data_IF_693408919634
#
_entry.id   IF_693408919634
#
_cell.length_a   1.000
_cell.length_b   1.000
_cell.length_c   1.000
_cell.angle_alpha   90.00
_cell.angle_beta   90.00
_cell.angle_gamma   90.00
#
_symmetry.space_group_name_H-M   'P 1'
#
loop_
_entity.id
_entity.type
_entity.pdbx_description
1 polymer ?
#
# COMPACT_ATOMS: atom_id res chain seq x y z
N UNK A 1 -4.41 58.26 -45.03
CA UNK A 1 -4.50 58.49 -43.74
C UNK A 1 -4.94 57.69 -42.90
N UNK A 2 -6.04 57.66 -42.32
CA UNK A 2 -7.23 57.26 -42.28
C UNK A 2 -7.04 54.99 -42.31
N UNK A 3 -6.86 54.62 -44.21
CA UNK A 3 -6.76 53.45 -43.79
C UNK A 3 -4.90 52.79 -43.38
N UNK A 4 -4.34 53.62 -43.15
CA UNK A 4 -3.16 53.34 -42.51
C UNK A 4 -3.16 53.44 -40.88
N UNK A 5 -4.20 54.01 -40.60
CA UNK A 5 -4.85 53.33 -39.32
C UNK A 5 -4.97 52.12 -39.09
N UNK A 6 -5.96 52.16 -39.89
CA UNK A 6 -6.25 50.63 -39.70
C UNK A 6 -5.88 49.78 -39.81
N UNK A 7 -5.13 49.33 -41.04
CA UNK A 7 -4.54 48.55 -41.31
C UNK A 7 -2.95 48.69 -39.79
N UNK A 8 -2.51 49.41 -39.33
CA UNK A 8 -1.97 49.57 -38.05
C UNK A 8 -2.65 49.09 -36.99
N UNK A 9 -3.81 49.69 -36.67
CA UNK A 9 -4.74 49.05 -35.29
C UNK A 9 -4.87 47.30 -35.66
N UNK A 10 -5.12 46.56 -37.03
CA UNK A 10 -5.34 45.29 -37.42
C UNK A 10 -4.19 44.61 -37.21
N UNK A 11 -2.84 45.09 -37.18
CA UNK A 11 -1.69 44.02 -37.10
C UNK A 11 -1.54 43.80 -35.79
N UNK A 12 -1.41 45.02 -35.12
CA UNK A 12 -1.25 45.41 -33.64
C UNK A 12 -2.07 43.67 -32.62
N UNK A 13 -3.67 43.84 -33.29
CA UNK A 13 -4.42 43.01 -32.85
C UNK A 13 -3.92 41.64 -33.07
N UNK A 14 -3.38 41.33 -34.10
CA UNK A 14 -2.62 40.04 -34.67
C UNK A 14 -1.96 39.74 -33.91
N UNK A 15 -0.78 40.77 -33.23
CA UNK A 15 0.62 40.54 -32.74
C UNK A 15 0.07 40.42 -31.53
N UNK A 16 -0.43 41.23 -31.32
CA UNK A 16 -1.09 40.39 -29.71
C UNK A 16 -2.14 39.25 -29.66
N UNK A 17 -2.54 38.86 -30.28
CA UNK A 17 -3.25 37.25 -30.29
C UNK A 17 -2.25 36.53 -30.73
N UNK A 18 -1.10 36.39 -31.43
CA UNK A 18 0.18 35.64 -31.89
C UNK A 18 0.96 35.58 -30.36
N UNK A 19 1.49 36.76 -29.89
CA UNK A 19 1.86 36.85 -28.22
C UNK A 19 0.81 36.05 -27.10
N UNK A 20 0.14 36.05 -27.20
CA UNK A 20 -1.41 35.20 -26.06
C UNK A 20 -1.41 33.95 -26.34
N UNK A 21 -1.09 33.27 -27.81
CA UNK A 21 -1.25 31.92 -27.99
C UNK A 21 0.51 31.55 -28.09
N UNK A 22 1.28 32.01 -28.04
CA UNK A 22 2.68 31.91 -27.60
C UNK A 22 2.69 31.49 -26.39
N UNK A 23 2.55 32.76 -25.07
CA UNK A 23 2.42 32.56 -24.12
C UNK A 23 1.65 30.77 -23.56
N UNK A 24 -0.02 31.14 -24.02
CA UNK A 24 -0.14 29.66 -23.68
C UNK A 24 0.89 28.95 -24.35
N UNK A 25 1.30 27.95 -25.19
CA UNK A 25 2.13 27.31 -25.85
C UNK A 25 3.21 26.47 -24.74
N UNK A 26 3.64 28.19 -24.39
CA UNK A 26 5.08 27.95 -23.52
C UNK A 26 4.07 27.52 -21.89
N UNK A 27 3.35 27.63 -21.50
CA UNK A 27 2.70 27.33 -20.12
C UNK A 27 2.58 25.61 -20.57
N UNK A 28 1.75 25.28 -21.68
CA UNK A 28 1.62 23.91 -22.06
C UNK A 28 3.23 23.17 -22.12
N UNK A 29 3.72 23.72 -22.72
CA UNK A 29 5.24 22.98 -22.67
C UNK A 29 5.60 23.12 -21.16
N UNK A 30 5.84 24.35 -20.60
CA UNK A 30 6.23 23.68 -19.18
C UNK A 30 5.48 22.69 -18.29
N UNK A 31 4.13 22.46 -18.66
CA UNK A 31 3.31 21.39 -17.85
C UNK A 31 3.75 20.08 -18.43
N UNK A 32 3.92 20.27 -19.41
CA UNK A 32 4.56 18.94 -20.21
C UNK A 32 5.75 18.65 -19.96
N UNK A 33 6.79 19.53 -19.79
CA UNK A 33 7.93 19.01 -19.08
C UNK A 33 8.30 18.34 -18.19
N UNK A 34 7.48 19.04 -16.73
CA UNK A 34 7.43 18.24 -15.39
C UNK A 34 6.63 17.36 -15.41
N UNK A 35 5.63 17.31 -16.37
CA UNK A 35 4.90 15.60 -16.25
C UNK A 35 5.79 14.62 -16.85
N UNK A 36 6.79 15.01 -18.05
CA UNK A 36 7.35 14.03 -18.55
C UNK A 36 8.68 13.67 -17.08
N UNK A 37 9.06 14.64 -16.62
CA UNK A 37 10.05 14.80 -15.50
C UNK A 37 9.69 13.59 -14.15
N UNK A 38 8.49 13.29 -13.83
CA UNK A 38 7.90 12.63 -13.49
C UNK A 38 7.49 11.09 -13.54
N UNK A 39 7.53 11.05 -15.21
CA UNK A 39 7.15 10.09 -15.72
C UNK A 39 8.72 9.20 -16.07
N UNK A 40 9.57 10.24 -16.22
CA UNK A 40 10.99 9.36 -15.84
C UNK A 40 10.91 9.01 -14.86
N UNK A 41 11.43 9.98 -13.80
CA UNK A 41 11.39 8.95 -12.37
C UNK A 41 10.74 7.79 -12.28
N UNK A 42 9.83 7.76 -12.51
CA UNK A 42 8.93 6.50 -12.35
C UNK A 42 9.19 5.41 -13.14
N UNK A 43 9.73 5.35 -14.15
CA UNK A 43 10.51 4.95 -15.10
C UNK A 43 11.57 3.95 -14.60
N UNK A 44 12.33 4.94 -14.32
CA UNK A 44 13.95 4.68 -13.58
C UNK A 44 13.81 3.84 -12.11
N UNK A 45 12.43 3.84 -11.38
CA UNK A 45 11.90 3.34 -10.77
C UNK A 45 11.63 2.25 -10.62
N UNK A 46 10.54 1.85 -12.03
CA UNK A 46 9.95 0.37 -11.96
C UNK A 46 11.34 -0.51 -13.11
N UNK A 47 12.19 0.08 -13.25
CA UNK A 47 13.23 -0.45 -13.92
C UNK A 47 14.38 -0.85 -12.75
N UNK A 48 14.51 -0.32 -11.82
CA UNK A 48 15.74 -0.75 -10.99
C UNK A 48 14.75 -1.81 -10.14
N UNK A 49 13.80 -1.94 -9.73
CA UNK A 49 13.23 -2.75 -9.27
C UNK A 49 12.81 -3.77 -10.09
N UNK A 50 12.54 -4.07 -11.62
CA UNK A 50 12.67 -5.03 -12.44
C UNK A 50 13.95 -5.97 -12.17
N UNK A 51 15.39 -4.75 -12.12
CA UNK A 51 16.40 -5.51 -12.18
C UNK A 51 16.50 -6.21 -10.88
N UNK A 52 16.19 -5.83 -9.38
CA UNK A 52 16.43 -6.21 -8.10
C UNK A 52 15.80 -7.69 -8.21
N UNK A 53 14.48 -7.27 -8.71
CA UNK A 53 13.37 -8.74 -8.47
C UNK A 53 14.13 -9.85 -9.73
N UNK A 54 14.91 -9.78 -10.58
CA UNK A 54 15.24 -10.37 -11.72
C UNK A 54 16.43 -10.93 -11.15
N UNK A 55 17.65 -10.27 -10.29
CA UNK A 55 18.57 -10.75 -9.95
C UNK A 55 18.66 -12.01 -8.25
N UNK A 56 17.65 -11.19 -7.70
CA UNK A 56 16.82 -11.88 -6.67
C UNK A 56 16.49 -12.95 -6.83
N UNK A 57 15.65 -13.41 -8.40
CA UNK A 57 15.31 -14.52 -8.97
C UNK A 57 16.86 -15.80 -9.42
N UNK A 58 17.43 -14.89 -9.70
CA UNK A 58 18.50 -15.60 -9.98
C UNK A 58 19.23 -16.39 -8.89
N UNK A 59 19.47 -15.58 -7.97
CA UNK A 59 20.34 -15.78 -6.32
C UNK A 59 19.59 -16.88 -5.90
N UNK A 60 18.07 -16.98 -6.13
CA UNK A 60 17.68 -18.29 -5.62
C UNK A 60 17.11 -19.44 -6.14
N UNK A 61 17.46 -18.95 -7.70
CA UNK A 61 17.84 -20.00 -8.54
C UNK A 61 19.42 -20.79 -8.30
N UNK A 62 20.10 -20.25 -8.29
CA UNK A 62 21.63 -20.48 -7.65
C UNK A 62 21.98 -21.27 -6.36
N UNK A 63 20.86 -20.33 -5.01
CA UNK A 63 21.05 -21.32 -3.76
C UNK A 63 20.47 -22.65 -3.80
N UNK A 64 19.60 -22.73 -4.82
CA UNK A 64 19.13 -24.31 -4.89
C UNK A 64 20.05 -25.28 -5.80
N UNK A 65 20.80 -24.75 -6.13
CA UNK A 65 21.71 -25.98 -6.81
C UNK A 65 22.90 -26.07 -6.20
N UNK A 66 23.26 -25.02 -4.47
CA UNK A 66 24.30 -25.64 -3.82
C UNK A 66 24.25 -25.88 -2.94
N UNK A 67 23.04 -26.94 -2.92
CA UNK A 67 22.97 -27.95 -1.69
C UNK A 67 23.77 -29.58 -2.23
N UNK A 68 24.91 -29.78 -1.55
CA UNK A 68 25.90 -30.75 -2.04
C UNK A 68 25.17 -32.29 -1.27
N UNK A 69 24.77 -32.89 -2.38
CA UNK A 69 24.28 -34.18 -1.59
C UNK A 69 25.24 -34.68 -0.97
N UNK A 70 25.17 -34.90 0.54
CA UNK A 70 25.83 -35.26 1.83
C UNK A 70 25.10 -36.68 2.66
N UNK A 71 25.02 -37.35 2.76
CA UNK A 71 24.41 -38.85 3.02
C UNK A 71 24.30 -38.99 4.54
N UNK A 72 23.12 -39.33 5.06
CA UNK A 72 23.12 -39.83 6.95
C UNK A 72 22.02 -38.87 7.08
N UNK A 73 21.02 -39.59 7.83
CA UNK A 73 20.16 -39.44 8.98
C UNK A 73 19.67 -38.57 9.40
N UNK A 74 18.58 -38.32 8.82
CA UNK A 74 17.12 -37.90 9.61
C UNK A 74 17.47 -36.66 10.67
N UNK A 75 17.53 -35.72 10.21
CA UNK A 75 16.77 -34.59 11.35
C UNK A 75 15.80 -33.83 10.20
N UNK A 76 14.84 -33.48 10.04
CA UNK A 76 14.10 -32.48 9.29
C UNK A 76 14.43 -30.94 9.81
N UNK A 77 15.43 -30.22 9.09
CA UNK A 77 15.32 -28.68 9.54
C UNK A 77 14.15 -27.86 9.34
N UNK A 78 14.01 -26.93 10.61
CA UNK A 78 12.79 -26.26 10.61
C UNK A 78 12.58 -25.30 9.53
N UNK A 79 11.66 -24.94 8.95
CA UNK A 79 11.13 -24.53 7.63
C UNK A 79 11.99 -22.51 7.94
N UNK A 80 13.16 -22.77 7.25
CA UNK A 80 13.24 -20.81 7.27
C UNK A 80 12.64 -20.61 6.10
N UNK A 81 11.57 -19.85 6.67
CA UNK A 81 11.11 -19.05 6.07
C UNK A 81 11.70 -18.17 5.64
N UNK A 82 11.74 -17.61 4.20
CA UNK A 82 13.03 -16.54 3.65
C UNK A 82 12.57 -15.34 4.16
N UNK A 83 13.24 -14.89 4.92
CA UNK A 83 13.82 -13.50 6.01
C UNK A 83 13.69 -12.48 4.69
N UNK A 84 13.51 -12.52 3.77
CA UNK A 84 13.20 -11.95 3.04
C UNK A 84 12.36 -11.09 2.43
N UNK A 85 11.52 -12.13 2.18
CA UNK A 85 9.65 -12.15 2.26
C UNK A 85 8.74 -11.50 3.26
N UNK A 86 9.65 -11.97 4.54
CA UNK A 86 9.40 -11.36 5.83
C UNK A 86 9.56 -9.68 6.03
N UNK A 87 10.87 -9.70 5.34
CA UNK A 87 11.25 -7.90 5.26
C UNK A 87 10.73 -7.57 4.34
N UNK A 88 10.09 -7.77 3.31
CA UNK A 88 9.36 -7.04 2.34
C UNK A 88 7.82 -6.74 3.37
N UNK A 89 7.67 -8.01 3.60
CA UNK A 89 5.74 -7.41 4.03
C UNK A 89 5.95 -6.68 5.48
N UNK A 90 7.00 -6.70 6.19
CA UNK A 90 7.15 -5.76 7.06
C UNK A 90 7.07 -4.60 6.11
N UNK A 91 7.97 -4.15 5.29
CA UNK A 91 8.20 -2.94 4.60
C UNK A 91 6.77 -2.35 3.84
N UNK A 92 6.16 -3.31 3.51
CA UNK A 92 4.79 -3.05 2.90
C UNK A 92 3.75 -3.02 3.76
N UNK A 93 4.05 -3.11 5.16
CA UNK A 93 3.03 -3.13 6.31
C UNK A 93 1.83 -4.37 6.10
N UNK A 94 2.34 -5.51 5.29
CA UNK A 94 1.36 -6.54 5.06
C UNK A 94 1.53 -7.58 5.92
N UNK A 95 2.57 -7.89 6.40
CA UNK A 95 2.85 -8.48 7.99
C UNK A 95 2.67 -7.49 9.18
N UNK A 96 1.78 -6.53 9.74
CA UNK A 96 1.95 -6.37 11.01
C UNK A 96 0.78 -7.10 12.01
N UNK A 97 -0.30 -8.14 11.30
CA UNK A 97 -0.31 -8.58 12.56
C UNK A 97 -0.26 -10.37 11.86
N UNK A 98 0.66 -10.52 11.12
CA UNK A 98 1.66 -12.22 11.41
C UNK A 98 2.20 -12.18 12.88
N UNK A 99 1.07 -13.13 13.17
CA UNK A 99 1.58 -14.66 14.66
C UNK A 99 1.03 -13.35 15.61
N UNK A 100 -0.10 -12.75 15.66
CA UNK A 100 -0.69 -11.77 16.96
C UNK A 100 -2.58 -12.73 16.38
N UNK A 101 -2.87 -13.02 17.94
CA UNK A 101 -4.40 -13.87 17.91
C UNK A 101 -5.39 -12.67 17.29
N UNK A 102 -6.30 -13.27 16.31
CA UNK A 102 -7.25 -12.69 15.61
C UNK A 102 -8.24 -11.40 16.79
N UNK A 103 -8.69 -11.98 17.94
CA UNK A 103 -8.82 -10.55 18.95
C UNK A 103 -7.81 -9.20 19.24
N UNK A 104 -6.31 -9.69 18.99
CA UNK A 104 -5.52 -8.77 19.33
C UNK A 104 -5.17 -8.02 18.13
N UNK A 105 -5.22 -8.39 16.70
CA UNK A 105 -4.91 -7.37 15.49
C UNK A 105 -6.00 -7.09 15.24
N UNK A 106 -7.61 -7.43 15.80
CA UNK A 106 -8.87 -6.70 15.64
C UNK A 106 -8.65 -5.69 16.45
N UNK A 107 -7.98 -5.98 17.65
CA UNK A 107 -8.59 -4.41 18.77
C UNK A 107 -7.16 -3.23 18.35
N UNK A 108 -6.47 -3.92 17.12
CA UNK A 108 -5.30 -2.72 16.97
C UNK A 108 -5.68 -1.80 15.78
N UNK A 109 -6.68 -2.70 14.94
CA UNK A 109 -7.34 -2.06 14.26
C UNK A 109 -8.89 -1.11 14.48
N UNK A 110 -9.14 -1.58 15.37
CA UNK A 110 -10.16 -0.39 15.79
C UNK A 110 -9.73 0.84 16.59
N UNK A 111 -8.86 0.15 17.08
CA UNK A 111 -7.74 1.39 18.16
C UNK A 111 -7.37 2.56 16.97
N UNK A 112 -6.67 1.92 15.82
CA UNK A 112 -5.45 2.81 14.64
C UNK A 112 -7.35 3.58 14.52
N UNK A 113 -8.64 3.00 13.86
CA UNK A 113 -9.20 3.36 13.75
C UNK A 113 -10.46 4.55 14.20
N UNK A 114 -10.17 4.75 15.41
CA UNK A 114 -10.90 5.22 16.39
C UNK A 114 -12.38 5.08 16.46
N UNK A 115 -13.00 4.03 15.16
CA UNK A 115 -14.41 3.83 15.37
C UNK A 115 -14.84 2.44 15.35
N UNK A 116 -16.17 2.57 15.53
CA UNK A 116 -16.89 1.39 15.53
C UNK A 116 -16.74 0.70 13.66
N UNK A 117 -16.38 -0.70 13.81
CA UNK A 117 -16.14 -1.23 12.49
C UNK A 117 -17.03 -2.54 12.02
N UNK A 118 -17.48 -2.38 10.75
CA UNK A 118 -18.01 -3.70 11.00
C UNK A 118 -17.35 -4.90 10.21
N UNK A 119 -17.35 -6.06 10.84
CA UNK A 119 -17.10 -7.61 10.67
C UNK A 119 -16.19 -7.55 9.43
N UNK A 120 -17.05 -7.16 8.50
CA UNK A 120 -16.60 -7.57 6.79
C UNK A 120 -15.15 -6.70 6.68
N UNK A 121 -15.30 -5.64 7.21
CA UNK A 121 -14.39 -4.37 7.18
C UNK A 121 -13.02 -4.87 7.51
N UNK A 122 -14.01 -5.41 8.98
CA UNK A 122 -12.28 -5.65 9.78
C UNK A 122 -11.60 -7.34 9.53
N UNK A 123 -12.54 -7.80 8.33
CA UNK A 123 -12.15 -9.26 8.19
C UNK A 123 -11.06 -8.61 6.95
N UNK A 124 -11.38 -8.04 6.15
CA UNK A 124 -10.34 -7.08 4.98
C UNK A 124 -9.35 -6.60 5.48
N UNK A 125 -9.54 -5.89 6.45
CA UNK A 125 -7.94 -5.48 6.86
C UNK A 125 -6.99 -6.12 7.60
N UNK A 126 -7.76 -7.38 8.55
CA UNK A 126 -6.68 -8.63 8.81
C UNK A 126 -6.38 -9.46 7.63
N UNK A 127 -6.89 -9.80 6.54
CA UNK A 127 -6.33 -10.17 5.40
C UNK A 127 -5.52 -9.67 4.81
N UNK A 128 -5.39 -8.08 4.49
CA UNK A 128 -4.12 -7.00 4.04
C UNK A 128 -3.18 -6.89 5.06
N UNK A 129 -3.34 -6.93 6.51
CA UNK A 129 -2.37 -6.99 7.37
C UNK A 129 -1.56 -8.69 7.23
N UNK A 130 -1.74 -9.31 6.56
CA UNK A 130 -1.00 -10.81 6.49
C UNK A 130 -1.95 -12.22 7.43
N UNK A 131 -2.81 -11.48 8.23
CA UNK A 131 -3.28 -12.79 9.00
C UNK A 131 -4.36 -14.04 8.41
N UNK A 132 -3.48 -14.94 8.24
CA UNK A 132 -4.56 -15.97 7.89
C UNK A 132 -5.50 -16.89 8.72
N UNK A 133 -6.96 -16.37 8.31
CA UNK A 133 -7.96 -17.00 8.63
C UNK A 133 -8.24 -18.56 8.24
N UNK A 134 -7.91 -19.44 9.67
CA UNK A 134 -7.96 -20.83 8.99
C UNK A 134 -9.32 -21.48 9.22
N UNK A 135 -10.67 -21.12 8.32
CA UNK A 135 -11.54 -21.38 8.04
C UNK A 135 -12.44 -20.96 7.25
N UNK A 136 -13.46 -21.89 6.71
CA UNK A 136 -14.36 -21.68 5.26
C UNK A 136 -15.18 -20.26 5.66
N UNK A 137 -15.49 -19.73 6.74
CA UNK A 137 -15.86 -18.71 6.69
C UNK A 137 -15.42 -17.65 8.10
N UNK A 138 -14.42 -16.78 7.33
CA UNK A 138 -13.79 -15.43 7.85
C UNK A 138 -15.01 -14.95 8.56
N UNK A 139 -15.93 -14.62 8.58
CA UNK A 139 -17.21 -13.72 8.80
C UNK A 139 -17.25 -13.93 10.54
N UNK A 140 -17.73 -15.28 10.28
CA UNK A 140 -18.24 -15.87 11.14
C UNK A 140 -17.24 -15.98 12.48
N UNK A 141 -16.33 -16.41 12.37
CA UNK A 141 -15.04 -17.03 12.73
C UNK A 141 -14.84 -15.85 13.63
N UNK A 142 -14.67 -14.32 13.05
CA UNK A 142 -14.40 -13.22 13.75
C UNK A 142 -15.57 -12.76 14.53
N UNK A 143 -16.63 -12.69 14.62
CA UNK A 143 -17.66 -12.16 14.64
C UNK A 143 -17.50 -12.99 16.13
N UNK A 144 -17.64 -14.03 15.96
CA UNK A 144 -17.80 -15.24 17.08
C UNK A 144 -16.74 -14.83 18.12
N UNK A 145 -15.36 -14.68 17.43
CA UNK A 145 -13.95 -14.61 18.23
C UNK A 145 -14.59 -12.77 19.08
N UNK A 146 -14.38 -12.00 18.49
CA UNK A 146 -14.99 -10.45 19.38
C UNK A 146 -15.82 -10.58 20.17
N UNK A 147 -17.31 -11.33 19.72
CA UNK A 147 -18.15 -11.55 20.67
C UNK A 147 -17.84 -12.09 22.16
N UNK A 148 -16.74 -13.28 22.03
CA UNK A 148 -15.96 -13.81 23.27
C UNK A 148 -15.47 -12.84 24.23
N UNK A 149 -14.47 -12.06 23.80
CA UNK A 149 -13.94 -11.15 24.12
C UNK A 149 -14.18 -9.98 24.75
N UNK A 150 -13.69 -9.64 26.17
CA UNK A 150 -14.75 -8.74 26.68
C UNK A 150 -14.12 -7.25 26.38
N UNK A 151 -13.15 -6.94 25.24
CA UNK A 151 -12.41 -5.98 24.93
C UNK A 151 -13.73 -4.94 23.80
N UNK A 152 -14.33 -5.98 23.74
CA UNK A 152 -15.02 -5.57 22.26
C UNK A 152 -16.77 -5.00 22.42
N UNK A 153 -17.33 -4.45 22.62
CA UNK A 153 -18.82 -4.22 22.47
C UNK A 153 -19.19 -4.26 20.62
N UNK A 154 -20.36 -4.82 20.54
CA UNK A 154 -22.01 -5.19 19.52
C UNK A 154 -22.31 -3.80 19.62
N UNK A 155 -21.91 -3.37 18.70
CA UNK A 155 -22.81 -1.55 18.60
C UNK A 155 -23.81 -1.66 17.29
N UNK A 156 -24.36 -2.63 16.65
CA UNK A 156 -24.86 -2.99 15.39
C UNK A 156 -24.65 -4.08 14.85
N UNK A 157 -25.50 -4.40 14.30
CA UNK A 157 -25.62 -5.46 13.27
C UNK A 157 -24.28 -6.10 12.94
N UNK A 158 -23.20 -7.25 12.93
CA UNK A 158 -22.45 -7.18 12.63
C UNK A 158 -21.12 -6.06 13.10
N UNK A 159 -21.42 -4.88 13.50
CA UNK A 159 -20.68 -3.77 14.19
C UNK A 159 -19.79 -3.79 15.50
N UNK A 160 -18.58 -3.80 16.09
CA UNK A 160 -18.00 -3.72 16.37
C UNK A 160 -17.16 -2.92 16.95
N UNK A 161 -16.92 -2.36 18.24
CA UNK A 161 -16.21 -1.16 18.73
C UNK A 161 -15.13 -2.20 19.47
N UNK A 162 -13.92 -1.17 19.57
CA UNK A 162 -13.06 -1.77 21.03
C UNK A 162 -13.19 -0.74 22.17
N UNK A 163 -13.50 -1.14 23.49
CA UNK A 163 -13.52 -0.49 24.64
C UNK A 163 -12.32 -0.18 25.13
N UNK A 164 -11.60 0.92 25.13
CA UNK A 164 -10.60 0.94 25.75
C UNK A 164 -10.37 1.17 27.31
N UNK A 165 -10.91 -0.23 28.36
CA UNK A 165 -11.05 -0.38 29.37
C UNK A 165 -9.61 -0.21 29.74
N UNK A 166 -8.41 0.38 29.56
CA UNK A 166 -7.49 0.70 30.26
C UNK A 166 -6.64 2.14 30.17
N UNK A 167 -7.83 2.87 30.57
CA UNK A 167 -7.64 4.29 31.23
C UNK A 167 -7.38 4.57 32.43
N UNK A 168 -7.38 3.12 33.07
CA UNK A 168 -7.48 2.75 34.64
C UNK A 168 -6.03 1.98 35.11
N UNK A 169 -4.58 2.15 35.01
CA UNK A 169 -3.67 1.78 35.49
C UNK A 169 -2.10 2.74 35.58
N UNK A 170 -2.29 3.88 35.31
CA UNK A 170 -1.16 4.46 36.03
C UNK A 170 -0.81 6.33 36.40
N UNK A 171 -1.44 6.07 37.53
CA UNK A 171 -0.96 7.60 38.22
C UNK A 171 -0.66 6.76 39.65
#
# INVERSE_FOLDING_TARGET
MEELKDILVGLEQRINAYKSRFQDLEKKRRRLDDEIATIKKYLELAETLYRVEADKAKLASLSNQIIPADDSKGIRPPQVMDVTDQSREILLGRSKYVGKSVPQAAYEILRESNRAMHAKELVQRLIEGGLLIKGKTPLTSIATSLKRDKRFKKVGPNTFEAVDDMLIQAV
#
